data_IF_061621232435
#
_entry.id   IF_061621232435
#
_cell.length_a   1.000
_cell.length_b   1.000
_cell.length_c   1.000
_cell.angle_alpha   90.00
_cell.angle_beta   90.00
_cell.angle_gamma   90.00
#
_symmetry.space_group_name_H-M   'P 1'
#
loop_
_entity.id
_entity.type
_entity.pdbx_description
1 polymer ?
#
# COMPACT_ATOMS: atom_id res chain seq x y z
N UNK A 1 6.50 14.61 -24.40
CA UNK A 1 5.41 14.06 -23.36
C UNK A 1 3.86 14.03 -24.67
N UNK A 2 2.82 13.25 -24.30
CA UNK A 2 1.63 13.71 -24.82
C UNK A 2 0.58 14.38 -23.82
N UNK A 3 -0.26 15.43 -24.29
CA UNK A 3 -0.62 16.27 -23.17
C UNK A 3 -2.12 14.92 -22.70
N UNK A 4 -2.06 15.20 -21.69
CA UNK A 4 -2.97 14.41 -20.55
C UNK A 4 -4.45 15.35 -20.66
N UNK A 5 -5.67 13.71 -21.47
CA UNK A 5 -6.22 14.59 -21.97
C UNK A 5 -7.72 13.90 -21.12
N UNK A 6 -7.51 12.53 -20.70
CA UNK A 6 -8.03 11.77 -19.74
C UNK A 6 -7.46 11.17 -18.32
N UNK A 7 -8.16 11.22 -17.55
CA UNK A 7 -8.08 10.80 -15.97
C UNK A 7 -8.90 10.03 -15.50
N UNK A 8 -8.89 8.60 -14.68
CA UNK A 8 -9.03 8.10 -14.44
C UNK A 8 -8.65 8.05 -12.57
N UNK A 9 -9.44 7.66 -11.60
CA UNK A 9 -9.26 7.64 -10.09
C UNK A 9 -9.92 5.95 -9.79
N UNK A 10 -8.58 5.37 -9.90
CA UNK A 10 -8.98 3.52 -9.23
C UNK A 10 -8.37 3.15 -7.93
N UNK A 11 -10.22 2.66 -7.30
CA UNK A 11 -9.36 1.95 -5.88
C UNK A 11 -8.79 0.80 -5.60
N UNK A 12 -7.81 0.24 -5.65
CA UNK A 12 -7.34 -1.09 -5.17
C UNK A 12 -8.08 -1.81 -4.02
N UNK A 13 -8.86 -2.27 -3.72
CA UNK A 13 -9.43 -3.12 -2.54
C UNK A 13 -9.11 -4.73 -2.60
N UNK A 14 -9.22 -4.80 -1.07
CA UNK A 14 -9.57 -6.78 -1.05
C UNK A 14 -8.45 -6.93 0.28
N UNK A 15 -8.30 -8.02 0.64
CA UNK A 15 -8.09 -8.79 2.24
C UNK A 15 -6.46 -8.38 2.42
N UNK A 16 -6.39 -8.14 3.49
CA UNK A 16 -4.72 -8.15 4.03
C UNK A 16 -3.73 -9.15 3.12
N UNK A 17 -2.94 -8.11 3.26
CA UNK A 17 -1.55 -9.18 2.20
C UNK A 17 -2.18 -10.48 0.78
N UNK A 18 -2.90 -10.02 -0.34
CA UNK A 18 -3.76 -10.05 -1.55
C UNK A 18 -2.85 -9.69 -2.36
N UNK A 19 -1.86 -8.74 -1.83
CA UNK A 19 -1.30 -7.92 -3.06
C UNK A 19 -1.49 -6.47 -3.58
N UNK A 20 -2.14 -5.64 -2.59
CA UNK A 20 -2.57 -4.80 -3.14
C UNK A 20 -1.28 -3.75 -3.92
N UNK A 21 -0.43 -3.60 -2.88
CA UNK A 21 0.64 -2.29 -2.75
C UNK A 21 1.83 -2.69 -3.83
N UNK A 22 1.40 -4.57 -3.86
CA UNK A 22 2.62 -5.43 -5.19
C UNK A 22 2.02 -4.47 -6.49
N UNK A 23 0.75 -4.75 -6.08
CA UNK A 23 -0.06 -4.24 -8.01
C UNK A 23 0.27 -3.02 -7.92
N UNK A 24 -0.06 -2.15 -6.93
CA UNK A 24 0.17 -0.74 -7.23
C UNK A 24 1.65 -0.52 -7.95
N UNK A 25 2.68 -0.98 -6.94
CA UNK A 25 3.79 -1.24 -7.43
C UNK A 25 4.00 -1.45 -8.34
N UNK A 26 3.97 -2.75 -9.18
CA UNK A 26 4.00 -3.19 -10.39
C UNK A 26 3.73 -2.33 -11.76
N UNK A 27 2.00 -1.46 -11.79
CA UNK A 27 1.52 -0.76 -12.35
C UNK A 27 2.30 1.00 -12.21
N UNK A 28 2.79 1.34 -11.41
CA UNK A 28 3.47 2.42 -11.54
C UNK A 28 5.30 2.42 -12.04
N UNK A 29 5.50 1.10 -11.55
CA UNK A 29 7.09 0.48 -12.57
C UNK A 29 7.65 1.15 -11.33
N UNK A 30 7.41 1.76 -9.97
CA UNK A 30 8.14 2.25 -9.19
C UNK A 30 7.63 1.46 -7.72
N UNK A 31 8.69 1.56 -6.99
CA UNK A 31 8.50 1.00 -5.09
C UNK A 31 8.32 2.41 -4.36
N UNK A 32 6.29 2.73 -4.42
CA UNK A 32 6.13 3.64 -3.80
C UNK A 32 4.97 3.49 -2.28
N UNK A 33 4.91 2.16 -2.49
CA UNK A 33 4.21 1.62 -1.11
C UNK A 33 5.32 0.04 -0.60
N UNK A 34 5.22 0.08 0.74
CA UNK A 34 5.82 -0.91 1.20
C UNK A 34 5.05 -2.46 0.85
N UNK A 35 5.74 -3.70 0.55
CA UNK A 35 5.37 -4.18 0.80
C UNK A 35 5.56 -5.63 2.12
N UNK A 36 5.20 -6.00 2.23
CA UNK A 36 5.29 -7.10 3.80
C UNK A 36 4.02 -8.68 3.53
N UNK A 37 4.65 -9.67 4.06
CA UNK A 37 3.46 -11.11 4.19
C UNK A 37 2.83 -10.35 5.75
N UNK A 38 3.20 -9.71 6.19
CA UNK A 38 2.07 -9.29 7.50
C UNK A 38 0.94 -8.15 7.25
N UNK A 39 -0.52 -8.79 8.24
CA UNK A 39 -1.36 -7.47 8.34
C UNK A 39 -0.91 -6.05 8.44
N UNK A 40 -2.13 -5.22 7.85
CA UNK A 40 -1.49 -3.88 8.17
C UNK A 40 -0.07 -3.39 7.86
N UNK A 41 0.19 -3.83 6.84
CA UNK A 41 1.42 -3.31 5.79
C UNK A 41 0.99 -1.56 5.48
N UNK A 42 0.18 -1.70 4.59
CA UNK A 42 -0.57 -0.51 4.32
C UNK A 42 -1.56 0.58 5.37
N UNK A 43 -1.16 1.20 5.83
CA UNK A 43 -1.98 1.77 6.96
C UNK A 43 -2.61 3.34 6.61
N UNK A 44 -2.33 4.03 5.77
CA UNK A 44 -2.78 5.13 4.74
C UNK A 44 -3.18 4.85 3.59
N UNK A 45 -4.08 5.84 3.02
CA UNK A 45 -4.27 6.10 1.34
C UNK A 45 -2.97 6.18 0.71
N UNK A 46 -2.51 5.50 -0.50
CA UNK A 46 -1.47 6.00 -1.21
C UNK A 46 -1.79 6.30 -2.83
N UNK A 47 -1.43 7.12 -3.08
CA UNK A 47 -1.87 7.02 -4.50
C UNK A 47 -0.39 6.98 -5.72
N UNK A 48 -0.83 6.23 -6.47
CA UNK A 48 0.04 6.20 -7.34
C UNK A 48 -0.55 6.39 -9.08
N UNK A 49 0.41 6.87 -9.30
CA UNK A 49 0.09 7.76 -11.02
C UNK A 49 1.14 7.24 -11.93
N UNK A 50 0.03 6.66 -12.83
CA UNK A 50 0.76 6.21 -14.00
C UNK A 50 0.23 7.03 -15.22
N UNK A 51 1.16 7.45 -16.40
CA UNK A 51 1.14 8.11 -17.60
C UNK A 51 0.75 6.85 -18.33
N UNK A 52 -0.07 7.20 -19.49
CA UNK A 52 -0.25 6.32 -20.40
C UNK A 52 -0.61 6.89 -22.05
N UNK A 53 0.30 7.29 -22.86
CA UNK A 53 -0.27 8.14 -23.79
C UNK A 53 -1.00 9.56 -23.16
N UNK A 54 -2.23 9.67 -23.68
CA UNK A 54 -2.98 10.90 -23.05
C UNK A 54 -3.78 11.00 -21.96
N UNK A 55 -3.68 9.07 -21.55
CA UNK A 55 -4.35 9.38 -20.27
C UNK A 55 -3.44 9.05 -18.82
N UNK A 56 -3.69 9.43 -17.87
CA UNK A 56 -3.62 9.57 -16.53
C UNK A 56 -4.25 8.24 -15.44
N UNK A 57 -3.31 7.22 -15.60
CA UNK A 57 -4.33 6.68 -14.08
C UNK A 57 -3.69 7.10 -12.78
N UNK A 58 -4.74 7.53 -11.81
CA UNK A 58 -4.55 7.63 -10.84
C UNK A 58 -5.15 5.92 -9.86
N UNK A 59 -4.19 5.59 -9.33
CA UNK A 59 -4.44 4.30 -8.28
C UNK A 59 -4.64 4.20 -6.79
N UNK A 60 -5.07 4.12 -6.35
CA UNK A 60 -5.63 4.62 -4.71
C UNK A 60 -5.01 3.16 -4.20
N UNK A 61 -3.74 3.06 -3.62
CA UNK A 61 -3.76 1.51 -2.84
C UNK A 61 -4.21 1.87 -1.27
N UNK A 62 -4.79 1.12 -0.78
CA UNK A 62 -5.61 1.15 0.43
C UNK A 62 -5.46 0.03 1.28
N UNK A 63 -5.44 0.45 2.50
CA UNK A 63 -5.21 -0.58 3.82
C UNK A 63 -6.13 -1.99 3.56
N UNK A 64 -5.68 -3.03 3.96
CA UNK A 64 -6.85 -4.25 4.10
C UNK A 64 -7.82 -3.88 4.69
N UNK A 65 -8.85 -4.16 4.08
CA UNK A 65 -10.13 -4.52 5.34
C UNK A 65 -10.34 -5.59 6.50
N UNK A 66 -10.39 -5.48 7.66
CA UNK A 66 -9.71 -5.95 8.42
C UNK A 66 -10.59 -5.73 9.77
N UNK A 67 -11.10 -6.55 10.77
CA UNK A 67 -12.10 -6.01 12.41
C UNK A 67 -10.82 -5.16 12.93
N UNK A 68 -11.17 -3.51 12.83
CA UNK A 68 -10.67 -3.14 14.27
C UNK A 68 -10.50 -3.20 15.63
N UNK A 69 -9.22 -2.92 15.92
CA UNK A 69 -8.74 -3.21 17.23
C UNK A 69 -8.12 -2.45 18.23
N UNK A 70 -8.25 -0.62 17.55
CA UNK A 70 -8.07 0.46 18.14
C UNK A 70 -8.18 1.69 17.35
N UNK A 71 -7.86 2.69 17.76
CA UNK A 71 -8.23 3.78 17.08
C UNK A 71 -7.45 4.06 15.63
N UNK A 72 -6.24 3.55 15.75
CA UNK A 72 -5.45 3.46 14.05
C UNK A 72 -6.36 2.41 13.56
N UNK A 73 -6.66 1.17 13.81
CA UNK A 73 -7.61 0.30 13.29
C UNK A 73 -9.05 1.32 12.65
N UNK A 74 -9.14 1.44 12.68
CA UNK A 74 -11.30 2.07 13.11
C UNK A 74 -10.67 3.12 11.54
N UNK A 75 -9.54 4.15 11.56
CA UNK A 75 -9.26 4.81 11.25
C UNK A 75 -8.77 4.53 9.83
N UNK A 76 -7.76 2.72 9.73
CA UNK A 76 -7.58 2.08 8.40
C UNK A 76 -9.09 1.86 7.99
N UNK A 77 -10.22 1.41 8.50
CA UNK A 77 -10.94 0.93 8.22
C UNK A 77 -12.22 1.80 7.55
N UNK A 78 -11.82 3.33 8.07
CA UNK A 78 -12.49 4.60 7.30
C UNK A 78 -11.88 4.82 5.94
N UNK A 79 -10.61 4.96 6.20
CA UNK A 79 -9.91 5.11 4.48
C UNK A 79 -10.78 3.97 3.98
N UNK A 80 -10.74 3.05 3.70
CA UNK A 80 -11.54 1.51 3.17
C UNK A 80 -12.46 2.29 2.64
N UNK A 81 -13.10 2.85 3.33
CA UNK A 81 -15.12 3.15 3.01
C UNK A 81 -14.55 4.56 2.06
N UNK A 82 -13.67 5.21 2.26
CA UNK A 82 -14.02 6.39 1.80
C UNK A 82 -12.97 6.68 0.27
N UNK A 83 -12.04 5.51 0.46
CA UNK A 83 -11.62 4.98 -1.24
C UNK A 83 -12.66 4.38 -1.72
N UNK A 84 -13.86 4.48 -1.98
CA UNK A 84 -14.78 4.08 -2.69
C UNK A 84 -15.63 4.82 -3.20
N UNK A 85 -15.33 5.91 -2.49
CA UNK A 85 -16.10 7.48 -3.16
C UNK A 85 -15.33 8.10 -4.19
N UNK A 86 -16.10 8.85 -5.25
CA UNK A 86 -15.38 9.60 -6.34
C UNK A 86 -14.38 9.06 -7.36
N UNK A 87 -14.73 7.75 -7.57
CA UNK A 87 -13.14 7.02 -8.50
C UNK A 87 -14.53 6.44 -9.19
N UNK A 88 -13.33 5.89 -10.55
CA UNK A 88 -14.26 5.81 -11.80
C UNK A 88 -14.58 4.15 -11.68
N UNK A 89 -13.48 3.55 -10.98
CA UNK A 89 -13.54 2.12 -11.01
C UNK A 89 -12.81 1.39 -9.67
N UNK A 90 -13.71 0.23 -9.33
CA UNK A 90 -12.85 -0.49 -8.22
C UNK A 90 -12.08 -1.84 -8.65
N UNK A 91 -10.49 -1.95 -8.35
CA UNK A 91 -10.01 -3.34 -8.73
C UNK A 91 -10.30 -4.20 -6.99
N UNK A 92 -10.93 -5.42 -7.38
CA UNK A 92 -11.28 -6.04 -6.17
C UNK A 92 -9.76 -7.38 -6.21
N UNK A 93 -8.96 -6.70 -5.40
CA UNK A 93 -7.68 -8.15 -5.84
C UNK A 93 -8.24 -9.15 -4.38
N UNK A 94 -7.74 -10.43 -5.16
CA UNK A 94 -8.00 -11.56 -4.42
C UNK A 94 -7.17 -12.61 -4.57
N UNK A 95 -6.91 -13.50 -3.67
CA UNK A 95 -6.20 -14.75 -3.76
C UNK A 95 -6.65 -15.68 -4.25
N UNK A 96 -5.61 -16.87 -5.23
CA UNK A 96 -6.49 -17.80 -6.02
C UNK A 96 -6.94 -18.80 -4.70
N UNK A 97 -8.14 -18.43 -4.25
CA UNK A 97 -8.81 -19.55 -3.33
C UNK A 97 -10.48 -19.25 -3.54
N UNK A 98 -10.74 -20.49 -3.98
CA UNK A 98 -12.37 -20.65 -4.42
C UNK A 98 -13.01 -20.40 -3.12
N UNK A 99 -13.28 -19.26 -2.36
CA UNK A 99 -14.25 -19.10 -1.35
C UNK A 99 -14.04 -17.46 -1.33
N UNK A 100 -15.57 -17.11 -1.59
CA UNK A 100 -15.55 -15.37 -0.56
C UNK A 100 -16.18 -15.55 0.48
N UNK A 101 -14.51 -14.58 1.31
CA UNK A 101 -14.95 -14.56 2.80
C UNK A 101 -15.44 -13.35 3.21
N UNK A 102 -15.74 -12.77 4.51
CA UNK A 102 -16.79 -11.56 4.73
C UNK A 102 -16.19 -10.82 4.25
N UNK A 103 -14.46 -10.37 4.65
CA UNK A 103 -14.00 -8.88 4.04
C UNK A 103 -14.56 -8.71 2.45
N UNK A 104 -14.36 -9.83 1.49
CA UNK A 104 -14.59 -9.29 0.22
C UNK A 104 -16.11 -9.50 0.26
N UNK A 105 -17.13 -9.64 0.78
CA UNK A 105 -18.28 -9.66 1.05
C UNK A 105 -19.46 -8.11 1.13
N UNK A 106 -18.58 -7.62 2.17
CA UNK A 106 -18.61 -6.01 2.83
C UNK A 106 -18.09 -5.23 1.86
N UNK A 107 -16.91 -5.40 1.05
CA UNK A 107 -16.54 -5.09 0.25
C UNK A 107 -17.26 -4.87 -1.60
N UNK A 108 -17.70 -6.10 -1.59
CA UNK A 108 -18.83 -5.87 -2.40
C UNK A 108 -19.97 -5.18 -2.68
N UNK A 109 -20.76 -5.54 -0.81
CA UNK A 109 -22.05 -4.15 -0.74
C UNK A 109 -21.61 -3.02 -1.72
N UNK A 110 -20.41 -2.46 -0.69
CA UNK A 110 -20.14 -1.34 -0.87
C UNK A 110 -19.94 -0.70 -2.15
N UNK A 111 -18.85 -1.76 -2.86
CA UNK A 111 -19.22 -1.28 -4.46
C UNK A 111 -20.23 -1.16 -4.70
N UNK A 112 -21.49 -2.27 -4.85
CA UNK A 112 -22.73 -2.35 -5.15
C UNK A 112 -23.89 -1.06 -5.04
N UNK A 113 -23.28 -0.57 -3.45
CA UNK A 113 -23.91 0.53 -2.96
C UNK A 113 -23.46 2.06 -3.92
N UNK A 114 -22.52 2.08 -3.93
CA UNK A 114 -21.70 3.30 -5.12
C UNK A 114 -21.98 3.36 -5.96
N UNK A 115 -22.60 2.01 -6.80
CA UNK A 115 -22.83 1.66 -8.40
C UNK A 115 -21.34 1.86 -8.81
N UNK A 116 -19.99 1.36 -8.26
CA UNK A 116 -18.86 1.47 -8.86
C UNK A 116 -18.89 0.31 -10.15
N UNK A 117 -18.37 0.80 -11.08
CA UNK A 117 -18.04 -0.56 -12.43
C UNK A 117 -16.80 -1.27 -11.51
N UNK A 118 -16.89 -2.60 -11.35
CA UNK A 118 -15.62 -3.50 -10.51
C UNK A 118 -15.13 -4.55 -11.64
N UNK A 119 -13.78 -4.64 -11.23
CA UNK A 119 -13.03 -5.75 -12.33
C UNK A 119 -11.90 -6.49 -10.76
N UNK A 120 -12.39 -7.62 -10.68
CA UNK A 120 -11.99 -8.84 -10.01
C UNK A 120 -10.54 -9.04 -10.70
N UNK A 121 -9.67 -9.12 -9.95
CA UNK A 121 -8.26 -9.73 -10.10
C UNK A 121 -7.97 -10.78 -9.33
N UNK A 122 -7.79 -11.84 -9.94
CA UNK A 122 -7.03 -12.84 -8.90
C UNK A 122 -5.45 -13.36 -9.36
N UNK A 123 -5.06 -12.70 -7.81
CA UNK A 123 -3.42 -12.14 -7.86
C UNK A 123 -2.97 -13.48 -7.61
N UNK A 124 -1.64 -13.93 -7.98
CA UNK A 124 -0.72 -14.72 -7.08
C UNK A 124 -0.82 -16.03 -8.35
N UNK A 125 -0.97 -15.89 -9.11
CA UNK A 125 -1.50 -17.18 -10.09
C UNK A 125 -0.72 -17.61 -10.59
N UNK A 126 0.64 -17.32 -9.90
CA UNK A 126 2.51 -17.78 -10.05
C UNK A 126 2.50 -19.25 -8.88
N UNK A 127 1.77 -19.29 -8.12
CA UNK A 127 1.30 -20.04 -6.83
C UNK A 127 0.44 -21.17 -7.38
N UNK A 128 -0.52 -20.97 -8.73
CA UNK A 128 -1.48 -21.97 -8.44
C UNK A 128 -0.84 -22.91 -9.87
N UNK A 129 -1.15 -24.19 -9.53
CA UNK A 129 -0.49 -25.54 -10.25
C UNK A 129 -1.39 -25.61 -11.02
N UNK A 130 -2.64 -25.38 -11.13
CA UNK A 130 -3.71 -26.00 -12.76
C UNK A 130 -4.50 -25.18 -12.43
N UNK A 131 -4.75 -24.73 -13.92
CA UNK A 131 -5.91 -23.73 -14.74
C UNK A 131 -6.95 -24.03 -14.07
N UNK A 132 -7.36 -25.64 -13.77
CA UNK A 132 -8.51 -25.99 -13.25
C UNK A 132 -9.08 -24.99 -12.06
N UNK A 133 -7.73 -24.92 -11.10
CA UNK A 133 -8.09 -24.17 -9.70
C UNK A 133 -8.65 -22.86 -9.83
N UNK A 134 -8.42 -21.87 -10.92
CA UNK A 134 -8.83 -20.78 -11.35
C UNK A 134 -9.97 -20.70 -11.79
N UNK A 135 -10.47 -21.61 -12.61
CA UNK A 135 -11.80 -21.81 -12.99
C UNK A 135 -13.12 -21.92 -11.47
N UNK A 136 -12.81 -22.27 -10.48
CA UNK A 136 -13.09 -22.74 -9.40
C UNK A 136 -13.42 -21.43 -8.28
N UNK A 137 -11.96 -20.55 -8.91
CA UNK A 137 -12.55 -19.41 -8.06
C UNK A 137 -13.16 -18.15 -8.77
N UNK A 138 -13.20 -17.88 -10.34
CA UNK A 138 -14.06 -17.35 -11.00
C UNK A 138 -15.29 -17.53 -11.05
N UNK A 139 -15.75 -19.32 -10.38
CA UNK A 139 -16.81 -19.52 -10.73
C UNK A 139 -17.66 -18.74 -9.33
N UNK A 140 -16.80 -19.27 -7.93
CA UNK A 140 -17.35 -18.91 -6.70
C UNK A 140 -17.39 -17.12 -6.68
N UNK A 141 -16.46 -16.35 -7.40
CA UNK A 141 -16.52 -14.89 -7.18
C UNK A 141 -17.54 -14.62 -8.24
N UNK A 142 -17.98 -14.81 -9.38
CA UNK A 142 -19.22 -14.94 -10.41
C UNK A 142 -20.90 -15.68 -9.82
N UNK A 143 -20.63 -16.29 -8.64
CA UNK A 143 -21.99 -16.25 -8.23
C UNK A 143 -22.19 -15.53 -7.26
N UNK A 144 -20.97 -15.21 -6.26
CA UNK A 144 -21.48 -13.87 -5.43
C UNK A 144 -21.36 -12.53 -6.18
N UNK A 145 -21.00 -12.00 -7.06
CA UNK A 145 -20.87 -11.04 -7.68
C UNK A 145 -21.47 -11.09 -8.86
N UNK A 146 -22.57 -11.36 -9.83
CA UNK A 146 -22.33 -11.24 -11.13
C UNK A 146 -22.04 -10.22 -11.87
N UNK A 147 -21.89 -8.53 -11.35
CA UNK A 147 -21.86 -7.76 -12.14
C UNK A 147 -20.39 -7.42 -11.87
N UNK A 148 -19.65 -8.37 -12.27
CA UNK A 148 -17.98 -7.83 -12.23
C UNK A 148 -18.23 -7.02 -13.96
N UNK A 149 -16.92 -6.12 -13.94
CA UNK A 149 -17.37 -5.55 -15.33
C UNK A 149 -16.33 -6.63 -16.00
N UNK A 150 -15.26 -6.99 -15.68
CA UNK A 150 -14.28 -8.31 -16.19
C UNK A 150 -13.48 -8.92 -14.61
N UNK A 151 -13.22 -9.91 -15.07
CA UNK A 151 -12.63 -11.30 -14.38
C UNK A 151 -10.78 -11.15 -15.28
N UNK A 152 -10.14 -11.06 -13.97
CA UNK A 152 -8.61 -11.20 -14.38
C UNK A 152 -7.24 -11.61 -13.57
N UNK A 153 -7.05 -12.78 -14.21
CA UNK A 153 -5.95 -13.66 -13.75
C UNK A 153 -4.89 -13.02 -13.55
N UNK A 154 -4.31 -12.80 -12.60
CA UNK A 154 -2.56 -11.73 -12.62
C UNK A 154 -1.75 -12.35 -11.51
N UNK A 155 -0.52 -12.27 -12.18
CA UNK A 155 0.95 -12.06 -10.98
C UNK A 155 1.45 -10.48 -10.92
N UNK A 156 1.36 -10.20 -9.64
CA UNK A 156 2.17 -8.95 -9.78
C UNK A 156 3.52 -8.77 -9.15
N UNK A 157 3.68 -10.07 -8.68
CA UNK A 157 5.16 -10.48 -9.07
C UNK A 157 6.17 -10.60 -10.46
N UNK A 158 5.15 -10.98 -11.28
CA UNK A 158 5.85 -11.46 -12.50
C UNK A 158 5.51 -11.25 -13.94
N UNK A 159 4.44 -10.34 -13.29
CA UNK A 159 3.81 -9.04 -15.04
C UNK A 159 2.81 -9.56 -15.09
N UNK A 160 2.82 -10.70 -15.22
CA UNK A 160 1.52 -11.48 -16.03
C UNK A 160 -0.03 -10.45 -15.54
N UNK A 161 -0.64 -10.52 -16.65
CA UNK A 161 -1.97 -9.74 -16.95
C UNK A 161 -2.10 -8.68 -16.64
N UNK A 162 -0.55 -7.49 -16.01
CA UNK A 162 -0.59 -6.26 -15.87
C UNK A 162 -1.35 -5.73 -16.82
N UNK A 163 -0.27 -5.76 -18.64
CA UNK A 163 -0.85 -5.15 -19.36
C UNK A 163 -2.42 -5.24 -20.13
N UNK A 164 -3.30 -6.42 -20.04
CA UNK A 164 -4.61 -6.37 -20.38
C UNK A 164 -5.35 -5.51 -18.73
N UNK A 165 -4.84 -5.51 -17.56
CA UNK A 165 -5.54 -4.87 -16.31
C UNK A 165 -5.08 -3.37 -16.62
N UNK A 166 -4.28 -3.11 -17.25
CA UNK A 166 -3.90 -1.39 -17.63
C UNK A 166 -4.47 -0.74 -18.98
N UNK A 167 -5.43 -2.08 -19.58
CA UNK A 167 -5.79 -1.60 -21.11
C UNK A 167 -7.53 -1.55 -20.43
N UNK A 168 -7.68 -2.65 -19.41
CA UNK A 168 -9.17 -2.26 -18.64
C UNK A 168 -9.08 -0.81 -17.97
N UNK A 169 -8.49 -0.52 -17.28
CA UNK A 169 -8.58 0.67 -16.63
C UNK A 169 -8.73 2.13 -17.24
N UNK A 170 -7.64 1.97 -18.30
CA UNK A 170 -7.32 3.00 -19.25
C UNK A 170 -8.88 3.12 -20.07
N UNK A 171 -9.78 2.24 -20.07
CA UNK A 171 -11.39 2.21 -20.13
C UNK A 171 -12.35 3.31 -19.47
N UNK A 172 -11.77 3.38 -18.41
CA UNK A 172 -12.81 4.01 -17.33
C UNK A 172 -12.39 5.84 -17.22
N UNK A 173 -11.20 5.44 -17.85
CA UNK A 173 -10.51 7.31 -18.39
C UNK A 173 -11.55 8.21 -18.90
N UNK A 174 -12.27 9.23 -18.04
CA UNK A 174 -13.03 10.48 -18.76
C UNK A 174 -11.95 11.42 -19.14
N UNK A 175 -12.81 12.39 -20.00
CA UNK A 175 -11.53 13.53 -19.98
C UNK A 175 -12.17 14.76 -19.00
N UNK A 176 -11.08 15.04 -19.10
CA UNK A 176 -10.55 15.90 -17.01
C UNK A 176 -9.27 16.54 -17.88
N UNK A 177 -8.78 17.52 -16.86
CA UNK A 177 -7.42 17.80 -16.35
C UNK A 177 -6.70 16.52 -15.97
N UNK A 178 -5.33 17.10 -16.07
CA UNK A 178 -4.25 16.47 -15.35
C UNK A 178 -4.07 16.51 -14.17
N UNK A 179 -3.90 15.61 -13.70
CA UNK A 179 -4.53 15.46 -11.70
C UNK A 179 -3.03 15.88 -10.70
N UNK A 180 -1.86 14.99 -11.38
CA UNK A 180 -0.87 15.18 -10.79
C UNK A 180 -0.01 15.47 -12.26
N UNK A 181 1.17 16.37 -11.30
CA UNK A 181 2.58 16.97 -12.12
C UNK A 181 3.19 15.91 -13.18
N UNK A 182 3.84 16.22 -14.30
CA UNK A 182 4.83 15.20 -15.42
C UNK A 182 5.47 14.80 -14.73
N UNK A 183 6.07 13.40 -14.39
CA UNK A 183 6.87 12.60 -13.72
C UNK A 183 6.47 12.37 -12.39
N UNK A 184 5.76 13.13 -11.72
CA UNK A 184 5.05 12.38 -10.15
C UNK A 184 4.63 11.07 -10.20
N UNK A 185 5.06 9.98 -9.57
CA UNK A 185 4.48 8.45 -9.43
C UNK A 185 4.21 8.17 -7.92
N UNK A 186 4.23 9.41 -6.74
CA UNK A 186 3.46 9.34 -6.16
C UNK A 186 2.70 10.72 -5.01
N UNK A 187 2.23 10.83 -4.87
CA UNK A 187 1.90 11.68 -4.04
C UNK A 187 2.45 12.04 -2.31
N UNK A 188 3.05 10.99 -1.79
CA UNK A 188 3.72 10.71 -0.92
C UNK A 188 5.39 11.42 -1.24
N UNK A 189 5.38 12.28 -0.13
CA UNK A 189 6.64 13.23 0.66
C UNK A 189 8.14 11.96 0.83
N UNK A 190 8.84 12.49 0.13
CA UNK A 190 10.24 11.62 0.02
C UNK A 190 10.32 11.30 1.29
N UNK A 191 10.24 11.99 2.76
CA UNK A 191 10.35 11.64 3.77
C UNK A 191 9.71 10.03 4.39
N UNK A 192 7.99 10.86 4.05
CA UNK A 192 7.16 9.73 3.98
C UNK A 192 7.42 8.74 3.65
N UNK A 193 7.69 8.09 2.50
CA UNK A 193 8.21 7.28 1.81
C UNK A 193 10.16 6.76 2.51
N UNK A 194 10.44 7.06 3.06
CA UNK A 194 11.56 7.01 4.00
C UNK A 194 11.16 6.19 5.07
N UNK A 195 10.30 6.95 5.93
CA UNK A 195 9.45 6.58 7.10
C UNK A 195 8.68 4.98 6.69
N UNK A 196 8.28 4.81 5.61
CA UNK A 196 7.30 3.71 5.25
C UNK A 196 8.12 2.56 5.23
N UNK A 197 9.89 3.06 4.27
CA UNK A 197 10.92 2.16 4.09
C UNK A 197 11.54 1.52 5.34
N UNK A 198 12.01 2.48 6.66
CA UNK A 198 11.98 1.95 7.55
C UNK A 198 11.21 0.89 8.55
N UNK A 199 9.99 1.21 8.36
CA UNK A 199 8.46 0.19 8.97
C UNK A 199 8.45 -1.02 8.14
N UNK A 200 8.27 -1.57 6.71
CA UNK A 200 8.67 -2.22 5.50
C UNK A 200 10.26 -3.13 6.81
N UNK A 201 10.87 -2.74 6.56
CA UNK A 201 12.01 -3.51 7.21
C UNK A 201 11.89 -3.68 9.24
N UNK A 202 10.86 -3.51 9.52
CA UNK A 202 11.01 -4.02 10.91
C UNK A 202 9.40 -5.08 10.96
N UNK A 203 8.65 -4.53 9.88
CA UNK A 203 7.81 -5.64 9.64
C UNK A 203 8.35 -7.21 9.10
N UNK A 204 9.95 -6.75 8.19
CA UNK A 204 10.54 -7.75 8.10
C UNK A 204 11.59 -8.49 9.21
N UNK A 205 11.91 -8.06 10.21
CA UNK A 205 13.01 -8.25 11.06
C UNK A 205 12.68 -8.94 12.25
N UNK A 206 11.10 -7.93 12.42
CA UNK A 206 10.37 -8.58 13.93
C UNK A 206 9.09 -9.29 13.78
N UNK A 207 8.85 -9.83 14.74
CA UNK A 207 7.45 -11.20 14.53
C UNK A 207 6.96 -10.62 15.77
N UNK A 208 5.56 -11.33 15.99
CA UNK A 208 5.09 -11.14 16.17
C UNK A 208 3.81 -9.72 16.53
N UNK A 209 3.10 -9.40 17.61
CA UNK A 209 2.49 -8.00 17.58
C UNK A 209 4.01 -6.81 17.42
N UNK A 210 4.82 -6.70 17.62
CA UNK A 210 5.81 -5.88 17.82
C UNK A 210 6.15 -4.98 16.95
N UNK A 211 6.46 -5.01 15.34
CA UNK A 211 6.12 -4.22 14.09
C UNK A 211 4.81 -3.68 13.97
N UNK A 212 3.62 -4.44 14.44
CA UNK A 212 2.27 -3.72 14.75
C UNK A 212 2.29 -2.89 15.29
N UNK A 213 2.82 -2.50 16.47
CA UNK A 213 2.64 -1.82 17.78
C UNK A 213 3.82 -0.77 17.28
N UNK A 214 4.02 -0.27 16.34
CA UNK A 214 5.52 0.55 16.05
C UNK A 214 4.96 1.74 15.12
N UNK A 215 5.57 3.15 15.18
CA UNK A 215 5.41 4.42 14.28
C UNK A 215 6.86 4.85 14.04
N UNK A 216 7.05 5.18 12.88
CA UNK A 216 8.13 5.64 12.11
C UNK A 216 7.92 7.08 12.24
N UNK A 217 8.62 7.86 12.24
CA UNK A 217 8.92 9.35 12.41
C UNK A 217 10.02 9.64 11.47
N UNK A 218 10.51 10.54 10.90
CA UNK A 218 11.41 11.36 10.10
C UNK A 218 11.58 12.63 10.74
N UNK A 219 12.40 12.48 11.63
CA UNK A 219 12.65 13.68 11.98
C UNK A 219 13.22 14.72 11.54
N UNK A 220 14.58 14.67 10.84
CA UNK A 220 15.10 15.35 9.97
C UNK A 220 15.41 14.84 8.40
N UNK A 221 14.73 15.25 7.26
CA UNK A 221 15.86 15.30 6.47
C UNK A 221 15.72 16.64 5.67
N UNK A 222 17.27 16.75 5.10
CA UNK A 222 18.29 17.05 4.55
C UNK A 222 19.03 16.71 3.79
N UNK A 223 19.15 17.56 2.72
CA UNK A 223 20.44 17.43 1.44
C UNK A 223 21.36 18.27 2.33
N UNK A 224 22.62 17.80 1.80
CA UNK A 224 24.23 18.31 2.12
C UNK A 224 24.68 19.16 0.58
N UNK A 225 25.59 20.07 0.83
CA UNK A 225 25.98 20.91 -0.61
C UNK A 225 26.85 19.44 -1.84
N UNK A 226 27.12 18.54 -0.98
CA UNK A 226 27.59 17.35 -1.34
C UNK A 226 26.37 16.65 -1.90
N UNK A 227 25.26 16.61 -2.33
CA UNK A 227 24.47 15.47 -2.45
C UNK A 227 23.62 14.51 -1.70
N UNK A 228 24.24 14.22 -0.04
CA UNK A 228 24.67 13.19 0.84
C UNK A 228 23.00 13.83 1.40
N UNK A 229 22.32 12.67 1.50
CA UNK A 229 20.49 13.16 2.71
C UNK A 229 21.09 12.73 3.96
N UNK A 230 20.95 14.08 4.80
CA UNK A 230 21.32 13.39 6.52
C UNK A 230 19.36 13.04 6.82
N UNK A 231 19.29 12.23 7.48
CA UNK A 231 18.35 11.17 7.51
C UNK A 231 18.19 10.83 8.85
N UNK A 232 17.37 11.58 9.98
CA UNK A 232 17.26 10.87 11.76
C UNK A 232 15.93 10.39 11.55
N UNK A 233 15.64 9.37 12.19
CA UNK A 233 14.45 8.33 11.87
C UNK A 233 14.04 8.18 13.57
N UNK A 234 13.05 8.18 14.01
CA UNK A 234 12.61 8.02 15.42
C UNK A 234 11.05 6.62 15.10
N UNK A 235 11.75 5.84 15.67
CA UNK A 235 10.91 4.07 16.22
C UNK A 235 10.40 4.65 17.44
N UNK A 236 8.87 4.64 17.33
CA UNK A 236 7.88 4.26 18.45
C UNK A 236 7.33 3.27 18.47
N UNK A 237 7.47 2.59 20.02
CA UNK A 237 7.30 1.34 19.98
C UNK A 237 5.98 1.53 22.07
N UNK A 238 4.90 0.79 22.06
CA UNK A 238 3.85 0.72 23.44
C UNK A 238 4.69 0.63 24.36
N UNK A 239 5.94 -0.33 24.53
CA UNK A 239 6.22 -0.92 25.49
C UNK A 239 7.95 -0.90 25.87
N UNK A 240 8.55 -0.28 26.84
CA UNK A 240 10.15 -0.88 27.43
C UNK A 240 10.70 -2.07 26.71
N UNK A 241 10.16 -3.11 26.84
CA UNK A 241 10.34 -4.49 26.35
C UNK A 241 10.56 -4.70 24.70
N UNK A 242 9.28 -3.62 24.30
CA UNK A 242 9.49 -3.89 22.34
C UNK A 242 10.49 -3.19 22.33
N UNK A 243 10.93 -1.88 22.66
CA UNK A 243 12.15 -1.15 22.46
C UNK A 243 13.46 -2.05 23.01
N UNK A 244 13.49 -3.20 23.74
CA UNK A 244 14.87 -4.08 24.25
C UNK A 244 14.44 -4.64 22.36
N UNK A 245 13.76 -5.55 22.57
CA UNK A 245 13.81 -6.53 21.15
C UNK A 245 13.81 -5.78 19.68
N UNK A 246 13.78 -4.16 19.84
CA UNK A 246 13.92 -3.55 18.40
C UNK A 246 15.11 -3.17 18.28
N UNK A 247 15.66 -2.82 19.68
CA UNK A 247 17.45 -2.32 19.65
C UNK A 247 17.96 -3.80 19.43
N UNK A 248 17.96 -4.90 20.08
CA UNK A 248 18.46 -6.32 20.34
C UNK A 248 19.94 -6.09 21.07
N UNK A 249 20.51 -7.76 21.15
CA UNK A 249 21.77 -7.74 21.49
C UNK A 249 22.11 -6.91 20.82
N UNK A 250 22.95 -5.76 22.24
CA UNK A 250 24.72 -4.99 21.74
C UNK A 250 24.21 -3.95 20.08
N UNK A 251 22.82 -3.45 20.12
CA UNK A 251 22.37 -3.05 18.78
C UNK A 251 22.13 -3.52 17.65
N UNK A 252 22.08 -5.20 17.44
CA UNK A 252 22.36 -6.00 15.91
C UNK A 252 21.49 -6.13 15.39
N UNK A 253 20.11 -5.65 15.79
CA UNK A 253 18.57 -5.92 15.15
C UNK A 253 18.26 -4.06 14.88
N UNK A 254 18.42 -3.35 15.29
CA UNK A 254 18.43 -1.86 14.92
C UNK A 254 19.62 -1.92 13.84
N UNK A 255 20.44 -2.49 14.02
CA UNK A 255 21.90 -1.93 12.70
C UNK A 255 21.53 -2.49 11.53
N UNK A 256 20.99 -4.56 11.51
CA UNK A 256 20.14 -4.62 10.91
C UNK A 256 18.89 -4.14 9.98
N UNK A 257 17.79 -2.98 10.75
CA UNK A 257 17.03 -2.97 10.34
C UNK A 257 17.27 -1.49 9.40
N UNK A 258 18.48 -0.55 10.33
CA UNK A 258 18.67 0.41 9.51
C UNK A 258 19.56 0.19 8.43
N UNK A 259 20.70 -0.60 8.33
CA UNK A 259 21.25 -1.30 7.29
C UNK A 259 20.31 -1.38 6.14
N UNK A 260 19.36 -2.10 6.14
CA UNK A 260 18.83 -3.00 5.24
C UNK A 260 17.67 -1.46 4.81
N UNK A 261 17.14 -0.59 5.22
CA UNK A 261 16.31 0.62 5.10
C UNK A 261 17.22 1.75 4.52
N UNK A 262 18.16 1.66 4.98
CA UNK A 262 19.12 2.89 3.84
C UNK A 262 19.54 2.40 3.07
N UNK A 263 19.34 1.03 2.66
CA UNK A 263 20.28 0.66 1.27
C UNK A 263 19.10 0.85 0.16
N UNK A 264 18.12 0.58 0.74
CA UNK A 264 16.13 0.63 -0.27
C UNK A 264 16.35 1.89 -0.20
N UNK A 265 16.45 2.56 0.86
CA UNK A 265 16.11 4.62 0.55
C UNK A 265 17.02 5.02 -0.44
N UNK A 266 18.59 4.53 -0.16
CA UNK A 266 19.74 4.92 -1.08
C UNK A 266 19.42 4.62 -2.41
N UNK A 267 18.64 3.35 -3.04
CA UNK A 267 18.02 3.43 -4.16
C UNK A 267 16.85 4.13 -4.85
N UNK A 268 15.74 4.56 -3.59
CA UNK A 268 14.90 5.37 -4.18
C UNK A 268 15.10 6.57 -4.09
N UNK A 269 16.62 7.22 -3.67
CA UNK A 269 16.82 8.80 -3.72
C UNK A 269 17.68 9.10 -4.49
N UNK A 270 18.39 7.85 -5.26
CA UNK A 270 19.57 8.05 -6.29
C UNK A 270 20.53 8.43 -5.84
N UNK A 271 20.62 8.56 -4.39
CA UNK A 271 22.14 9.27 -3.84
C UNK A 271 22.52 8.87 -2.72
N UNK A 272 23.26 9.19 -1.90
CA UNK A 272 24.26 8.30 -0.56
C UNK A 272 23.00 8.91 0.55
N UNK A 273 22.94 8.46 1.91
CA UNK A 273 22.26 8.69 2.61
C UNK A 273 22.78 8.40 4.19
N UNK A 274 23.31 9.26 5.05
CA UNK A 274 23.06 9.55 6.33
C UNK A 274 22.54 9.05 7.15
N UNK A 275 22.19 8.13 7.79
CA UNK A 275 21.38 7.70 8.72
C UNK A 275 21.05 7.27 9.62
N UNK A 276 21.01 8.00 11.10
CA UNK A 276 20.69 8.07 12.64
C UNK A 276 19.05 7.55 12.78
N UNK A 277 19.26 6.09 14.01
CA UNK A 277 17.65 5.59 13.83
C UNK A 277 17.62 5.73 15.85
N UNK A 278 16.82 5.99 15.70
CA UNK A 278 16.30 6.27 17.65
C UNK A 278 15.51 5.25 17.83
N UNK A 279 15.26 4.71 19.10
CA UNK A 279 13.97 4.14 19.68
C UNK A 279 13.38 4.73 20.61
N UNK A 280 11.93 5.02 20.53
CA UNK A 280 11.18 6.07 21.69
C UNK A 280 9.99 4.55 22.35
N UNK A 281 10.16 5.06 23.64
CA UNK A 281 8.46 4.31 23.88
C UNK A 281 7.73 5.26 23.99
N UNK A 282 6.42 4.95 23.70
CA UNK A 282 4.96 6.10 23.44
C UNK A 282 3.64 5.11 23.81
N UNK A 283 3.75 4.93 25.11
CA UNK A 283 2.72 4.09 25.34
C UNK A 283 0.88 4.14 25.09
N UNK A 284 0.32 3.47 24.15
CA UNK A 284 -1.04 3.25 23.83
C UNK A 284 -0.86 3.84 22.72
N UNK A 285 0.23 4.55 22.06
CA UNK A 285 0.22 5.70 20.50
C UNK A 285 -0.81 5.11 20.07
N UNK A 286 -1.95 4.20 19.70
CA UNK A 286 -2.48 3.45 18.83
C UNK A 286 -4.06 3.55 19.07
N UNK A 287 -4.05 4.76 20.23
CA UNK A 287 -5.39 5.12 20.92
C UNK A 287 -5.35 6.63 21.36
N UNK A 288 -3.82 7.17 21.03
CA UNK A 288 -3.77 8.71 21.16
C UNK A 288 -3.86 9.43 19.48
N UNK A 289 -5.26 9.94 19.54
CA UNK A 289 -5.71 10.70 18.01
C UNK A 289 -4.65 11.60 17.58
N UNK A 290 -4.28 12.14 18.98
CA UNK A 290 -3.20 13.80 18.52
C UNK A 290 -2.00 13.11 17.57
N UNK A 291 -1.37 12.13 18.29
CA UNK A 291 -0.10 11.50 17.84
C UNK A 291 -0.41 10.48 16.58
N UNK A 292 -1.25 9.97 16.34
CA UNK A 292 -2.05 9.31 15.02
C UNK A 292 -2.13 10.66 14.03
N UNK A 293 -2.79 11.54 14.35
CA UNK A 293 -2.58 12.62 13.30
C UNK A 293 -1.13 12.85 13.12
N UNK A 294 -0.58 13.21 14.21
CA UNK A 294 0.88 13.86 13.94
C UNK A 294 1.96 12.78 12.86
N UNK A 295 1.56 11.52 12.83
CA UNK A 295 2.21 10.22 12.08
C UNK A 295 1.42 10.36 10.72
N UNK A 296 0.84 11.65 10.32
CA UNK A 296 0.16 11.71 8.85
C UNK A 296 -1.31 11.01 8.53
N UNK A 297 -1.62 9.88 9.75
CA UNK A 297 -2.69 9.65 9.56
C UNK A 297 -4.27 10.59 9.95
N UNK A 298 -4.57 11.27 9.17
CA UNK A 298 -5.18 12.38 9.09
C UNK A 298 -6.93 12.02 8.59
N UNK A 299 -7.57 12.70 9.43
CA UNK A 299 -9.04 12.75 8.75
C UNK A 299 -9.08 13.89 7.84
N UNK A 300 -9.11 13.65 6.74
CA UNK A 300 -9.56 14.52 5.85
C UNK A 300 -10.94 14.99 5.65
#
# INVERSE_FOLDING_TARGET
>A
MNEIKKTAIVTVCGRPNVGKSSLTNALVGEKIAIVSSKPQTTRNRIYGVVNRGDTQLVLLDTPGLHKPRSRLGDYMVKVVRESLADVECAVLLVEPIAHVGEPEKILLERIREEKLPCILCINKIDTVAKKDELLAVIDAYSQAYPDFAAIVPISARKGDGLEELMGLLAGYAQEGPQLFPDGMTTDQADSQVCAETVREKMLLCLDKEIPHGTAVEVTRFSERDSGIIDLDVTIYCEKASHKGIIIGKNGEMIKRISSLARRDIEKFMGTKVYMETWVKVKENWRDNVNFIRSQGYNEN
#
